data_IF_418975716383
#
_entry.id   IF_418975716383
#
_cell.length_a   1.000
_cell.length_b   1.000
_cell.length_c   1.000
_cell.angle_alpha   90.00
_cell.angle_beta   90.00
_cell.angle_gamma   90.00
#
_symmetry.space_group_name_H-M   'P 1'
#
loop_
_entity.id
_entity.type
_entity.pdbx_description
1 polymer ?
#
# COMPACT_ATOMS: atom_id res chain seq x y z
N UNK A 1 -55.78 80.90 41.14
CA UNK A 1 -55.90 79.98 40.99
C UNK A 1 -55.67 78.94 39.48
N UNK A 2 -56.50 78.88 38.70
CA UNK A 2 -56.05 78.17 37.41
C UNK A 2 -54.93 78.27 36.68
N UNK A 3 -54.21 79.17 36.22
CA UNK A 3 -53.40 79.73 36.41
C UNK A 3 -51.77 78.91 36.75
N UNK A 4 -52.00 78.46 37.87
CA UNK A 4 -51.07 77.67 38.91
C UNK A 4 -51.08 75.78 38.80
N UNK A 5 -51.76 75.37 38.46
CA UNK A 5 -52.28 73.92 38.18
C UNK A 5 -51.79 74.30 36.62
N UNK A 6 -52.42 74.67 35.80
CA UNK A 6 -51.85 74.59 34.01
C UNK A 6 -50.64 75.08 34.45
N UNK A 7 -49.79 75.52 35.02
CA UNK A 7 -48.24 75.84 35.09
C UNK A 7 -47.32 74.62 35.44
N UNK A 8 -48.32 74.10 36.71
CA UNK A 8 -47.57 72.95 37.00
C UNK A 8 -47.66 71.56 36.27
N UNK A 9 -48.83 71.15 35.61
CA UNK A 9 -48.70 70.32 34.64
C UNK A 9 -48.75 70.89 33.30
N UNK A 10 -48.14 71.75 32.84
CA UNK A 10 -46.85 72.35 32.00
C UNK A 10 -45.68 72.27 31.91
N UNK A 11 -45.18 72.27 33.27
CA UNK A 11 -43.73 71.96 33.98
C UNK A 11 -43.83 70.49 33.68
N UNK A 12 -44.95 69.57 34.54
CA UNK A 12 -44.53 67.92 34.47
C UNK A 12 -44.78 67.34 33.10
N UNK A 13 -45.58 67.69 32.17
CA UNK A 13 -45.28 67.35 30.54
C UNK A 13 -44.15 67.54 30.05
N UNK A 14 -43.67 69.04 30.07
CA UNK A 14 -42.46 69.38 29.59
C UNK A 14 -41.42 68.73 30.20
N UNK A 15 -40.93 68.26 31.58
CA UNK A 15 -40.34 67.39 32.56
C UNK A 15 -40.31 65.54 31.57
N UNK A 16 -41.70 65.14 31.43
CA UNK A 16 -41.88 64.18 31.08
C UNK A 16 -41.35 63.84 29.14
N UNK A 17 -41.45 65.09 28.93
CA UNK A 17 -41.35 65.05 27.39
C UNK A 17 -39.52 65.06 27.42
N UNK A 18 -38.88 65.95 28.22
CA UNK A 18 -37.46 66.15 28.40
C UNK A 18 -36.97 65.02 28.70
N UNK A 19 -37.74 63.76 29.44
CA UNK A 19 -37.18 62.02 29.61
C UNK A 19 -37.23 61.73 28.48
N UNK A 20 -38.34 61.60 27.71
CA UNK A 20 -38.54 60.62 26.64
C UNK A 20 -37.65 61.15 25.03
N UNK A 21 -37.47 62.30 25.56
CA UNK A 21 -36.44 62.68 24.30
C UNK A 21 -35.13 62.18 24.44
N UNK A 22 -34.59 62.61 25.79
CA UNK A 22 -33.02 61.20 26.13
C UNK A 22 -33.02 60.53 26.27
N UNK A 23 -34.34 60.17 26.74
CA UNK A 23 -34.51 58.16 26.24
C UNK A 23 -33.99 57.84 24.98
N UNK A 24 -34.86 58.53 23.99
CA UNK A 24 -34.29 58.28 22.41
C UNK A 24 -33.27 58.93 21.75
N UNK A 25 -32.60 59.39 22.57
CA UNK A 25 -30.98 60.37 22.07
C UNK A 25 -30.10 58.91 22.74
N UNK A 26 -30.29 58.38 23.70
CA UNK A 26 -29.34 57.21 24.78
C UNK A 26 -29.78 56.36 23.36
N UNK A 27 -30.73 55.81 23.17
CA UNK A 27 -30.74 54.63 22.14
C UNK A 27 -30.32 54.80 20.60
N UNK A 28 -30.78 56.11 20.17
CA UNK A 28 -30.06 56.60 18.98
C UNK A 28 -28.58 57.07 18.54
N UNK A 29 -27.98 57.07 20.23
CA UNK A 29 -26.31 56.99 20.48
C UNK A 29 -25.88 55.69 20.52
N UNK A 30 -26.52 54.33 21.25
CA UNK A 30 -26.31 53.10 21.71
C UNK A 30 -26.91 52.08 20.33
N UNK A 31 -27.74 52.68 19.59
CA UNK A 31 -28.00 51.22 18.41
C UNK A 31 -27.86 51.91 17.11
N UNK A 32 -27.71 51.35 15.93
CA UNK A 32 -28.03 52.06 14.63
C UNK A 32 -28.99 52.15 14.11
N UNK A 33 -29.57 53.38 13.84
CA UNK A 33 -30.87 54.22 13.59
C UNK A 33 -31.10 54.79 12.37
N UNK A 34 -32.33 54.55 11.99
CA UNK A 34 -33.11 54.96 10.56
C UNK A 34 -34.74 55.33 11.06
N UNK A 35 -34.89 56.25 10.18
CA UNK A 35 -36.29 56.79 10.43
C UNK A 35 -36.99 56.84 9.35
N UNK A 36 -37.97 56.55 8.57
CA UNK A 36 -38.70 56.31 7.34
C UNK A 36 -40.00 57.69 7.81
N UNK A 37 -40.24 58.30 6.51
CA UNK A 37 -41.12 59.04 6.64
C UNK A 37 -42.52 57.98 5.87
N UNK A 38 -43.81 58.47 6.11
CA UNK A 38 -45.22 58.33 5.53
C UNK A 38 -45.05 57.43 4.01
N UNK A 39 -43.86 57.62 3.34
CA UNK A 39 -43.98 57.27 1.92
C UNK A 39 -42.67 56.80 1.77
N UNK A 40 -42.17 55.86 2.90
CA UNK A 40 -40.59 55.21 3.15
C UNK A 40 -39.55 55.48 2.69
N UNK A 41 -39.46 56.59 2.35
CA UNK A 41 -38.18 57.41 2.29
C UNK A 41 -37.46 57.53 3.65
N UNK A 42 -36.09 57.65 4.02
CA UNK A 42 -35.09 57.54 4.66
C UNK A 42 -34.94 59.25 5.22
N UNK A 43 -35.59 59.67 6.00
CA UNK A 43 -35.75 61.13 6.83
C UNK A 43 -34.97 61.60 8.05
N UNK A 44 -34.54 60.34 8.62
CA UNK A 44 -33.03 60.30 9.16
C UNK A 44 -32.37 58.97 9.59
N UNK A 45 -31.08 59.21 9.78
CA UNK A 45 -29.78 58.19 9.92
C UNK A 45 -29.26 58.81 10.99
N UNK A 46 -28.85 57.95 12.14
CA UNK A 46 -27.08 58.33 12.89
C UNK A 46 -26.19 57.58 11.92
N UNK A 47 -25.22 58.37 12.60
CA UNK A 47 -23.78 58.02 11.76
C UNK A 47 -23.27 56.18 12.20
N UNK A 48 -23.62 55.67 13.05
CA UNK A 48 -23.27 54.19 12.93
C UNK A 48 -24.21 53.57 12.04
N UNK A 49 -25.41 54.17 11.52
CA UNK A 49 -26.07 53.11 11.00
C UNK A 49 -25.22 53.54 8.98
N UNK A 50 -24.95 54.80 9.29
CA UNK A 50 -24.81 55.45 7.55
C UNK A 50 -23.47 54.45 7.68
N UNK A 51 -22.43 54.42 8.79
CA UNK A 51 -20.80 53.99 8.51
C UNK A 51 -21.00 52.33 8.45
N UNK A 52 -22.25 51.31 8.86
CA UNK A 52 -22.39 50.53 8.75
C UNK A 52 -22.76 49.66 7.31
N UNK A 53 -23.49 50.58 6.85
CA UNK A 53 -23.79 50.15 5.13
C UNK A 53 -22.84 51.14 4.36
N UNK A 54 -21.91 51.62 5.15
CA UNK A 54 -21.07 52.52 4.08
C UNK A 54 -21.39 53.42 3.05
N UNK A 55 -22.32 53.80 3.48
CA UNK A 55 -22.87 54.94 2.98
C UNK A 55 -22.68 56.53 3.54
N UNK A 56 -22.53 57.71 3.12
CA UNK A 56 -22.46 58.94 3.73
C UNK A 56 -24.11 59.33 4.10
N UNK A 57 -23.94 60.23 5.28
CA UNK A 57 -26.02 60.53 5.93
C UNK A 57 -26.33 60.86 4.46
N UNK A 58 -25.80 62.14 3.83
CA UNK A 58 -26.50 62.66 2.94
C UNK A 58 -26.58 62.01 1.45
N UNK A 59 -26.18 61.16 1.38
CA UNK A 59 -26.89 59.71 0.11
C UNK A 59 -27.74 58.82 0.43
N UNK A 60 -28.21 59.01 2.04
CA UNK A 60 -29.05 57.98 2.17
C UNK A 60 -30.38 58.90 2.72
N UNK A 61 -30.71 60.33 3.00
CA UNK A 61 -31.45 60.92 3.53
C UNK A 61 -32.07 61.21 2.06
N UNK A 62 -33.70 61.51 2.45
CA UNK A 62 -34.76 61.47 1.12
C UNK A 62 -34.72 60.12 -0.25
N UNK A 63 -34.06 58.95 0.27
CA UNK A 63 -33.91 58.10 -0.68
C UNK A 63 -34.99 57.34 -0.20
N UNK A 64 -35.78 56.34 -1.15
CA UNK A 64 -36.71 55.02 -0.67
C UNK A 64 -35.73 54.01 -0.19
N UNK A 65 -36.40 53.78 1.05
CA UNK A 65 -35.30 52.08 1.60
C UNK A 65 -35.77 51.18 0.68
N UNK A 66 -36.35 50.83 -0.04
CA UNK A 66 -36.31 50.01 -1.01
C UNK A 66 -34.96 49.98 -2.13
N UNK A 67 -34.23 51.05 -2.52
CA UNK A 67 -33.02 51.40 -3.11
C UNK A 67 -31.80 50.78 -2.23
N UNK A 68 -31.95 50.61 -1.19
CA UNK A 68 -30.92 50.39 -0.14
C UNK A 68 -30.71 48.78 0.25
N UNK A 69 -31.74 47.99 -0.43
CA UNK A 69 -32.29 46.66 -0.19
C UNK A 69 -31.76 45.76 -1.50
N UNK A 70 -31.67 44.96 -1.57
CA UNK A 70 -31.67 43.68 -2.88
C UNK A 70 -32.39 44.12 -3.29
N UNK A 71 -33.05 43.52 -5.22
CA UNK A 71 -34.08 43.99 -5.67
C UNK A 71 -35.11 42.35 -5.49
N UNK A 72 -34.77 41.77 -4.99
CA UNK A 72 -35.07 40.37 -4.54
C UNK A 72 -35.95 40.84 -3.42
N UNK A 73 -35.71 41.29 -2.49
CA UNK A 73 -35.66 41.07 -0.90
C UNK A 73 -37.35 41.60 -0.54
N UNK A 74 -38.18 42.46 -1.69
CA UNK A 74 -39.55 42.83 -1.65
C UNK A 74 -40.13 41.55 -1.89
N UNK A 75 -39.93 40.47 -2.30
CA UNK A 75 -40.59 39.05 -2.72
C UNK A 75 -39.95 38.16 -1.29
N UNK A 76 -39.37 38.33 -0.21
CA UNK A 76 -38.83 37.93 0.67
C UNK A 76 -40.52 38.17 1.94
N UNK A 77 -40.54 36.92 2.93
CA UNK A 77 -41.63 37.19 4.01
C UNK A 77 -41.20 38.35 4.93
N UNK A 78 -39.99 38.80 5.09
CA UNK A 78 -39.34 40.36 5.75
C UNK A 78 -39.97 41.04 5.36
N UNK A 79 -39.84 41.28 4.72
CA UNK A 79 -40.83 42.32 3.91
C UNK A 79 -42.26 42.64 3.62
N UNK A 80 -43.13 41.43 3.31
CA UNK A 80 -44.62 41.60 3.57
C UNK A 80 -44.57 41.41 5.00
N UNK A 81 -44.10 40.76 5.91
CA UNK A 81 -44.37 41.01 7.57
C UNK A 81 -43.71 42.49 7.61
N UNK A 82 -42.98 43.41 7.59
CA UNK A 82 -43.14 44.58 7.42
C UNK A 82 -44.13 45.60 7.32
N UNK A 83 -44.72 45.58 5.97
CA UNK A 83 -45.53 46.43 5.50
C UNK A 83 -46.71 45.72 6.27
N UNK A 84 -47.33 44.68 6.86
CA UNK A 84 -48.08 44.33 7.64
C UNK A 84 -48.10 44.94 8.48
N UNK A 85 -47.17 45.01 9.23
CA UNK A 85 -46.82 45.47 10.51
C UNK A 85 -47.14 46.80 10.69
N UNK A 86 -46.40 47.81 9.65
CA UNK A 86 -46.67 48.82 9.58
C UNK A 86 -48.11 49.32 9.10
N UNK A 87 -48.87 48.55 8.39
CA UNK A 87 -50.69 48.83 8.30
C UNK A 87 -51.33 48.57 9.68
N UNK A 88 -50.66 48.01 10.58
CA UNK A 88 -51.64 47.44 11.97
C UNK A 88 -51.01 48.63 12.86
N UNK A 89 -49.88 49.11 12.88
CA UNK A 89 -48.89 50.25 13.70
C UNK A 89 -48.47 49.02 15.08
N UNK A 90 -47.66 47.43 14.16
CA UNK A 90 -47.21 46.75 15.47
C UNK A 90 -46.01 46.78 14.96
N UNK A 91 -45.10 46.93 16.44
CA UNK A 91 -43.84 46.62 16.02
C UNK A 91 -43.49 45.11 15.18
N UNK A 92 -42.56 45.36 14.47
CA UNK A 92 -41.86 44.65 13.81
C UNK A 92 -40.32 43.66 13.89
N UNK A 93 -39.79 42.51 14.10
CA UNK A 93 -38.05 42.69 14.23
C UNK A 93 -38.23 41.67 13.37
N UNK A 94 -37.20 41.79 12.22
CA UNK A 94 -36.21 41.14 11.27
C UNK A 94 -34.79 41.01 10.99
N UNK A 95 -34.23 39.86 10.18
CA UNK A 95 -33.11 40.30 9.87
C UNK A 95 -33.09 40.53 8.13
N UNK A 96 -32.43 41.63 8.17
CA UNK A 96 -32.67 42.47 6.64
C UNK A 96 -31.49 42.74 6.17
N UNK A 97 -31.44 42.41 5.10
CA UNK A 97 -30.23 42.44 3.99
C UNK A 97 -30.05 43.94 3.43
N UNK A 98 -29.08 44.69 3.75
CA UNK A 98 -28.71 45.88 2.94
C UNK A 98 -27.42 45.95 1.65
N UNK A 99 -27.62 46.53 0.70
CA UNK A 99 -26.56 46.79 0.26
C UNK A 99 -25.60 47.90 0.65
N UNK A 100 -24.99 47.58 0.29
CA UNK A 100 -23.21 48.45 0.71
C UNK A 100 -22.94 49.80 -0.35
N UNK A 101 -22.69 50.59 0.35
CA UNK A 101 -22.86 52.19 -0.79
C UNK A 101 -21.49 51.88 -1.46
N UNK A 102 -20.40 50.84 -1.23
CA UNK A 102 -18.65 50.63 -2.55
C UNK A 102 -19.26 49.53 -2.88
N UNK A 103 -20.65 48.90 -2.89
CA UNK A 103 -20.59 47.92 -3.65
C UNK A 103 -20.16 46.26 -3.48
N UNK A 104 -19.68 46.52 -2.33
CA UNK A 104 -19.22 45.33 -1.41
C UNK A 104 -20.32 44.48 -1.10
N UNK A 105 -19.71 43.15 0.05
CA UNK A 105 -20.80 42.30 0.16
C UNK A 105 -22.03 42.98 0.97
N UNK A 106 -23.13 42.46 1.34
CA UNK A 106 -24.45 42.94 1.92
C UNK A 106 -23.98 42.74 2.92
N UNK A 107 -24.91 44.04 3.78
CA UNK A 107 -24.93 44.14 5.25
C UNK A 107 -25.67 43.45 6.15
N UNK A 108 -26.43 42.53 6.92
CA UNK A 108 -27.21 42.37 7.69
C UNK A 108 -27.36 42.64 9.22
N UNK A 109 -28.64 43.42 8.95
CA UNK A 109 -28.83 44.07 10.21
C UNK A 109 -30.12 43.41 10.49
N UNK A 110 -29.97 42.82 11.83
CA UNK A 110 -31.39 42.58 12.74
C UNK A 110 -32.03 44.10 13.27
N UNK A 111 -33.02 44.85 12.40
CA UNK A 111 -33.53 46.09 12.51
C UNK A 111 -34.80 45.33 13.21
N UNK A 112 -35.44 46.25 14.04
CA UNK A 112 -36.81 46.30 14.96
C UNK A 112 -37.51 47.73 14.53
N UNK A 113 -38.99 47.38 13.97
CA UNK A 113 -39.04 48.73 13.31
C UNK A 113 -40.25 49.28 14.40
N UNK A 114 -40.75 50.56 14.57
CA UNK A 114 -41.88 50.63 15.38
C UNK A 114 -42.61 51.94 14.68
N UNK A 115 -43.82 51.50 13.94
CA UNK A 115 -44.58 52.49 12.82
C UNK A 115 -45.23 53.54 14.22
N UNK A 116 -45.36 55.00 13.97
CA UNK A 116 -45.69 55.85 14.70
C UNK A 116 -47.05 56.37 14.32
N UNK A 117 -47.89 56.72 15.22
CA UNK A 117 -48.98 57.15 14.93
C UNK A 117 -48.91 59.29 14.82
N UNK A 118 -49.33 60.08 13.73
CA UNK A 118 -49.69 61.23 14.10
C UNK A 118 -50.64 61.72 14.68
N UNK A 119 -51.08 62.90 15.05
CA UNK A 119 -52.23 63.42 15.81
C UNK A 119 -53.65 62.57 15.29
N UNK A 120 -53.43 62.66 13.81
CA UNK A 120 -54.73 62.31 12.99
C UNK A 120 -55.32 61.29 12.36
N UNK A 121 -54.30 59.81 13.45
CA UNK A 121 -54.33 58.50 13.31
C UNK A 121 -53.80 58.00 12.26
N UNK A 122 -53.33 58.84 11.19
CA UNK A 122 -52.24 57.71 10.03
C UNK A 122 -50.79 57.87 10.34
N UNK A 123 -50.20 57.08 9.60
CA UNK A 123 -48.60 57.01 9.54
C UNK A 123 -47.81 57.99 9.85
N UNK A 124 -46.93 58.83 10.81
CA UNK A 124 -46.45 59.57 10.57
C UNK A 124 -45.07 59.49 10.54
N UNK A 125 -44.26 58.42 10.73
CA UNK A 125 -42.76 57.87 10.82
C UNK A 125 -42.49 56.26 11.24
N UNK A 126 -41.71 55.34 10.76
CA UNK A 126 -41.53 54.44 11.01
C UNK A 126 -40.01 54.77 11.57
N UNK A 127 -39.78 54.20 12.70
CA UNK A 127 -38.52 54.00 13.77
C UNK A 127 -38.02 52.51 13.37
N UNK A 128 -36.86 53.19 12.87
CA UNK A 128 -36.08 51.81 12.96
C UNK A 128 -34.56 51.71 13.91
N UNK A 129 -34.62 50.29 14.76
CA UNK A 129 -33.12 50.78 15.87
C UNK A 129 -32.93 48.96 15.07
N UNK A 130 -31.41 48.97 15.04
CA UNK A 130 -30.97 47.57 14.47
C UNK A 130 -29.21 47.46 15.22
N UNK A 131 -28.99 46.46 14.68
CA UNK A 131 -28.06 45.50 15.45
C UNK A 131 -27.47 45.06 13.96
N UNK A 132 -26.02 45.40 13.85
CA UNK A 132 -25.37 44.40 12.84
C UNK A 132 -24.57 42.98 13.21
N UNK A 133 -25.51 42.40 12.49
CA UNK A 133 -25.17 40.57 12.55
C UNK A 133 -24.61 40.06 11.31
N UNK A 134 -24.35 41.43 10.48
CA UNK A 134 -23.42 40.34 9.09
C UNK A 134 -22.32 38.69 9.87
N UNK A 135 -21.55 39.60 10.80
CA UNK A 135 -20.28 38.34 10.87
C UNK A 135 -20.91 37.15 11.78
N UNK A 136 -22.15 37.46 12.46
CA UNK A 136 -22.77 36.04 12.83
C UNK A 136 -23.00 35.32 12.09
N UNK A 137 -24.08 36.11 10.95
CA UNK A 137 -24.83 34.76 10.10
C UNK A 137 -24.11 34.93 8.69
N UNK A 138 -22.82 35.29 8.14
CA UNK A 138 -21.89 34.64 7.62
C UNK A 138 -21.09 33.55 8.12
N UNK A 139 -20.55 33.63 9.21
CA UNK A 139 -20.05 33.01 10.06
C UNK A 139 -20.61 31.70 10.65
N UNK A 140 -22.23 31.61 10.87
CA UNK A 140 -23.08 30.83 10.75
C UNK A 140 -23.47 29.70 9.57
N UNK A 141 -23.36 30.77 8.38
CA UNK A 141 -23.43 30.03 6.65
C UNK A 141 -22.18 29.43 6.27
N UNK A 142 -21.23 29.83 6.47
CA UNK A 142 -19.82 29.35 6.42
C UNK A 142 -19.48 27.34 7.09
N UNK A 143 -20.02 27.73 8.40
CA UNK A 143 -19.83 26.73 9.23
C UNK A 143 -20.66 25.77 8.54
N UNK A 144 -22.51 26.02 8.62
CA UNK A 144 -22.59 24.86 8.18
C UNK A 144 -22.57 24.24 6.72
N UNK A 145 -22.05 25.51 5.49
CA UNK A 145 -21.82 24.86 3.96
C UNK A 145 -20.72 24.17 4.35
N UNK A 146 -19.62 24.46 5.32
CA UNK A 146 -18.40 23.67 5.65
C UNK A 146 -18.90 22.25 6.50
N UNK A 147 -19.50 21.83 7.34
CA UNK A 147 -19.82 20.59 7.71
C UNK A 147 -20.75 20.04 6.51
N UNK A 148 -21.84 20.65 5.41
CA UNK A 148 -22.20 19.90 4.96
C UNK A 148 -21.03 19.47 3.62
N UNK A 149 -20.03 20.25 3.43
CA UNK A 149 -19.19 19.53 2.41
C UNK A 149 -18.03 18.27 3.20
N UNK A 150 -17.90 18.09 4.59
CA UNK A 150 -17.91 16.86 5.79
C UNK A 150 -18.68 15.90 4.99
N UNK A 151 -20.09 15.98 5.53
CA UNK A 151 -20.94 15.15 5.53
C UNK A 151 -21.27 14.62 4.47
N UNK A 152 -20.86 15.40 3.27
CA UNK A 152 -21.13 14.37 1.72
C UNK A 152 -20.14 13.74 1.44
N UNK A 153 -18.49 13.68 1.84
CA UNK A 153 -17.72 12.58 1.42
C UNK A 153 -17.15 11.39 2.30
N UNK A 154 -17.74 11.74 4.10
CA UNK A 154 -17.41 11.02 4.93
C UNK A 154 -18.60 10.47 5.35
N UNK A 155 -18.37 8.98 5.94
CA UNK A 155 -19.08 8.31 6.88
C UNK A 155 -19.76 8.83 8.17
N UNK A 156 -20.75 9.57 8.65
CA UNK A 156 -21.19 10.08 9.63
C UNK A 156 -22.68 9.63 10.10
N UNK A 157 -22.28 9.28 11.62
CA UNK A 157 -23.35 8.31 12.88
C UNK A 157 -23.17 8.96 13.71
N UNK A 158 -24.34 9.63 14.15
CA UNK A 158 -24.89 10.05 15.88
C UNK A 158 -25.50 9.10 16.59
N UNK A 159 -24.67 9.34 17.83
CA UNK A 159 -25.25 8.26 18.83
C UNK A 159 -25.29 9.01 20.22
N UNK A 160 -26.43 8.88 21.28
CA UNK A 160 -26.54 9.69 22.15
C UNK A 160 -25.46 9.14 23.32
N UNK A 161 -25.23 9.44 24.83
CA UNK A 161 -24.24 8.67 25.73
C UNK A 161 -24.16 7.54 26.14
N UNK A 162 -25.68 6.89 25.85
CA UNK A 162 -26.13 5.51 25.66
C UNK A 162 -25.57 4.92 24.71
N UNK A 163 -24.74 5.27 23.72
CA UNK A 163 -24.66 4.33 22.16
C UNK A 163 -25.68 3.87 21.54
N UNK A 164 -26.53 4.89 21.77
CA UNK A 164 -27.99 4.31 20.84
C UNK A 164 -28.10 5.80 19.84
N UNK A 165 -28.27 4.98 18.36
CA UNK A 165 -28.13 5.37 17.53
C UNK A 165 -29.32 6.35 17.25
N UNK A 166 -28.88 7.81 16.97
CA UNK A 166 -29.70 8.95 16.33
C UNK A 166 -29.70 9.12 15.15
N UNK A 167 -28.88 9.44 14.18
CA UNK A 167 -29.25 9.09 12.99
C UNK A 167 -27.72 9.12 12.02
N UNK A 168 -27.86 9.12 10.92
CA UNK A 168 -26.53 8.36 9.93
C UNK A 168 -27.27 9.23 8.61
N UNK A 169 -25.77 9.62 7.83
CA UNK A 169 -25.83 9.97 6.57
C UNK A 169 -26.02 8.72 5.49
N UNK A 170 -26.04 9.30 4.46
CA UNK A 170 -26.08 7.93 3.24
C UNK A 170 -25.04 7.50 2.86
N UNK A 171 -23.91 7.94 3.12
CA UNK A 171 -22.67 6.69 3.44
C UNK A 171 -22.12 6.21 4.13
N UNK A 172 -22.76 6.06 4.99
CA UNK A 172 -22.46 5.15 6.60
C UNK A 172 -23.56 4.19 5.92
N UNK A 173 -24.73 4.35 5.77
CA UNK A 173 -26.24 3.57 5.44
C UNK A 173 -25.80 3.01 4.05
N UNK A 174 -25.02 3.45 3.32
CA UNK A 174 -24.48 2.83 1.56
C UNK A 174 -23.15 1.72 2.36
N UNK A 175 -22.75 2.32 3.02
CA UNK A 175 -21.18 1.72 3.26
C UNK A 175 -21.54 0.26 4.65
N UNK A 176 -22.78 0.53 5.25
CA UNK A 176 -23.21 -0.52 6.61
C UNK A 176 -24.26 -1.50 5.57
N UNK A 177 -24.73 -1.05 4.68
CA UNK A 177 -26.17 -1.90 4.00
C UNK A 177 -27.46 -1.41 4.59
N UNK A 178 -27.30 -0.58 5.49
CA UNK A 178 -28.57 -0.23 6.26
C UNK A 178 -29.40 0.56 5.49
N UNK A 179 -30.45 0.66 5.55
CA UNK A 179 -31.77 2.19 6.04
C UNK A 179 -31.75 2.54 6.79
N UNK A 180 -32.24 4.01 6.92
CA UNK A 180 -31.88 4.68 8.39
C UNK A 180 -33.11 4.27 9.52
N UNK A 181 -34.32 4.02 9.43
CA UNK A 181 -34.93 3.71 9.87
C UNK A 181 -34.86 1.89 10.52
N UNK A 182 -33.74 1.47 9.88
CA UNK A 182 -33.50 0.58 10.59
C UNK A 182 -32.62 -0.01 11.83
N UNK A 183 -31.84 1.23 11.39
CA UNK A 183 -30.88 1.75 13.13
C UNK A 183 -31.02 2.30 13.66
N UNK A 184 -31.63 3.71 13.46
CA UNK A 184 -32.17 4.80 14.46
C UNK A 184 -32.87 4.15 15.81
N UNK A 185 -32.25 4.74 17.07
CA UNK A 185 -33.33 3.82 18.15
C UNK A 185 -32.19 2.90 18.55
N UNK A 186 -31.93 1.79 17.43
CA UNK A 186 -30.75 0.80 17.78
C UNK A 186 -29.54 1.15 18.75
N UNK A 187 -28.91 0.34 19.47
CA UNK A 187 -27.38 0.52 20.20
C UNK A 187 -26.36 0.35 19.18
N UNK A 188 -25.11 0.98 19.03
CA UNK A 188 -24.36 0.75 18.31
C UNK A 188 -23.69 -0.20 17.82
N UNK A 189 -23.97 -1.72 19.37
CA UNK A 189 -23.30 -3.40 19.46
C UNK A 189 -23.78 -3.89 18.04
N UNK A 190 -25.20 -3.47 17.17
CA UNK A 190 -25.78 -4.24 15.82
C UNK A 190 -24.36 -4.02 14.94
N UNK A 191 -23.90 -3.41 15.27
CA UNK A 191 -22.59 -3.07 14.24
C UNK A 191 -21.02 -3.93 14.71
N UNK A 192 -21.24 -4.83 15.76
CA UNK A 192 -20.47 -5.69 16.23
C UNK A 192 -20.30 -6.64 16.35
N UNK A 193 -19.25 -7.61 16.10
CA UNK A 193 -19.89 -9.20 16.56
C UNK A 193 -20.11 -9.23 18.31
N UNK A 194 -20.73 -10.43 18.49
CA UNK A 194 -21.22 -11.18 19.50
C UNK A 194 -19.91 -10.87 20.50
N UNK A 195 -18.65 -11.46 20.39
CA UNK A 195 -17.40 -11.53 20.92
C UNK A 195 -17.23 -9.93 21.37
N UNK A 196 -17.36 -8.53 20.69
CA UNK A 196 -16.65 -7.69 20.72
C UNK A 196 -17.82 -7.03 21.61
N UNK A 197 -19.29 -7.06 21.66
CA UNK A 197 -19.99 -6.29 22.04
C UNK A 197 -20.40 -6.88 23.18
N UNK A 198 -19.81 -8.25 24.24
CA UNK A 198 -19.57 -8.66 25.26
C UNK A 198 -18.38 -8.55 26.30
N UNK A 199 -17.19 -7.91 25.35
CA UNK A 199 -15.80 -7.48 25.73
C UNK A 199 -16.19 -6.41 27.25
N UNK A 200 -15.23 -6.47 27.79
CA UNK A 200 -14.30 -5.26 28.36
C UNK A 200 -14.19 -4.24 27.86
N UNK A 201 -13.20 -4.30 27.31
CA UNK A 201 -13.03 -2.81 26.17
C UNK A 201 -14.29 -2.59 25.32
N UNK A 202 -15.33 -2.92 25.46
CA UNK A 202 -16.38 -2.08 24.45
C UNK A 202 -17.18 -1.39 25.82
N UNK A 203 -17.26 -2.03 26.73
CA UNK A 203 -17.60 -1.34 28.25
C UNK A 203 -16.46 0.04 28.21
N UNK A 204 -15.03 -0.26 28.56
CA UNK A 204 -14.30 0.79 28.59
C UNK A 204 -14.22 2.17 27.33
N UNK A 205 -14.79 1.68 26.21
CA UNK A 205 -14.80 2.28 25.08
C UNK A 205 -15.94 3.50 25.67
N UNK A 206 -17.15 3.47 25.78
CA UNK A 206 -18.12 4.19 26.19
C UNK A 206 -17.90 4.94 27.19
N UNK A 207 -17.45 4.47 28.24
CA UNK A 207 -16.92 5.29 29.36
C UNK A 207 -15.60 6.37 29.09
N UNK A 208 -14.71 5.83 28.74
CA UNK A 208 -13.79 6.58 27.03
C UNK A 208 -14.46 7.86 26.56
N UNK A 209 -15.32 7.61 25.84
CA UNK A 209 -16.10 8.50 25.35
C UNK A 209 -17.01 9.55 25.99
N UNK A 210 -18.05 8.95 26.65
CA UNK A 210 -18.88 9.53 27.89
C UNK A 210 -17.10 10.38 28.51
N UNK A 211 -16.51 10.51 29.42
CA UNK A 211 -15.48 11.24 29.67
C UNK A 211 -14.84 12.12 29.35
N UNK A 212 -15.30 12.68 27.52
CA UNK A 212 -15.31 13.86 26.81
C UNK A 212 -14.02 13.07 25.99
N UNK A 213 -13.46 11.71 25.98
CA UNK A 213 -12.01 11.61 25.43
C UNK A 213 -12.88 10.72 24.13
N UNK A 214 -12.30 11.44 22.80
CA UNK A 214 -12.20 10.73 21.51
C UNK A 214 -11.24 9.56 21.45
N UNK A 215 -11.95 8.70 20.49
CA UNK A 215 -11.39 8.02 20.06
C UNK A 215 -11.07 7.77 18.32
N UNK A 216 -10.00 7.08 18.22
CA UNK A 216 -9.37 7.17 16.83
C UNK A 216 -8.59 5.69 16.53
N UNK A 217 -9.38 4.84 15.62
CA UNK A 217 -8.60 3.19 15.00
C UNK A 217 -9.31 2.88 13.77
N UNK A 218 -9.03 1.63 13.61
CA UNK A 218 -9.14 0.56 12.53
C UNK A 218 -10.46 -0.52 12.95
N UNK A 219 -12.05 0.07 13.13
CA UNK A 219 -12.81 -1.19 13.66
C UNK A 219 -13.26 -1.95 12.39
N UNK A 220 -13.41 -3.36 12.88
CA UNK A 220 -14.15 -4.24 12.15
C UNK A 220 -15.32 -4.25 12.29
N UNK A 221 -16.25 -4.20 11.40
CA UNK A 221 -17.68 -4.07 11.59
C UNK A 221 -18.45 -5.13 10.88
N UNK A 222 -19.84 -5.31 11.13
CA UNK A 222 -20.86 -6.10 10.20
C UNK A 222 -21.42 -5.25 9.66
N UNK A 223 -21.86 -5.72 8.83
CA UNK A 223 -23.42 -4.88 8.06
C UNK A 223 -24.20 -5.49 7.61
N UNK A 224 -25.86 -5.23 7.07
CA UNK A 224 -26.80 -5.39 7.42
C UNK A 224 -26.73 -7.22 6.86
N UNK A 225 -26.05 -8.03 5.97
CA UNK A 225 -25.98 -8.86 5.20
C UNK A 225 -24.78 -9.83 5.88
N UNK A 226 -24.62 -9.45 7.46
CA UNK A 226 -23.46 -10.41 7.98
C UNK A 226 -21.89 -10.15 7.49
N UNK A 227 -21.69 -9.27 6.66
CA UNK A 227 -19.78 -8.62 5.72
C UNK A 227 -19.64 -8.31 6.59
N UNK A 228 -18.19 -8.48 6.72
CA UNK A 228 -17.12 -7.87 7.12
C UNK A 228 -17.28 -6.06 6.41
N UNK A 229 -16.92 -5.27 7.19
CA UNK A 229 -16.73 -3.89 7.01
C UNK A 229 -15.77 -3.50 7.75
N UNK A 230 -14.16 -2.74 7.02
CA UNK A 230 -13.68 -2.20 7.96
C UNK A 230 -13.52 -0.82 8.01
N UNK A 231 -13.38 -0.06 8.82
CA UNK A 231 -13.88 1.26 9.17
C UNK A 231 -12.51 2.48 9.95
N UNK A 232 -12.27 2.82 9.05
CA UNK A 232 -11.01 3.49 9.94
C UNK A 232 -11.98 4.72 10.19
N UNK A 233 -11.99 4.99 11.96
CA UNK A 233 -12.77 5.86 12.20
C UNK A 233 -12.06 6.47 13.40
N UNK A 234 -13.47 8.01 14.02
CA UNK A 234 -12.83 9.09 15.07
C UNK A 234 -14.56 8.88 15.38
N UNK A 235 -14.29 8.21 16.86
CA UNK A 235 -15.82 8.76 17.52
C UNK A 235 -15.26 10.12 18.41
N UNK A 236 -16.28 11.50 18.18
CA UNK A 236 -15.18 12.97 18.80
C UNK A 236 -16.69 13.14 19.66
N UNK A 237 -17.03 13.34 21.48
CA UNK A 237 -17.92 13.99 21.72
C UNK A 237 -18.08 15.20 21.49
N UNK A 238 -19.60 15.36 21.69
CA UNK A 238 -19.21 16.81 21.21
C UNK A 238 -20.38 17.60 22.74
N UNK A 239 -20.39 18.77 23.22
CA UNK A 239 -20.71 19.29 23.83
C UNK A 239 -22.11 20.50 23.35
N UNK A 240 -23.11 20.69 24.31
CA UNK A 240 -24.04 21.59 24.25
C UNK A 240 -23.61 23.10 24.53
N UNK A 241 -24.95 23.96 24.06
CA UNK A 241 -24.30 25.39 24.52
C UNK A 241 -24.12 25.82 25.85
N UNK A 242 -24.54 24.78 26.82
CA UNK A 242 -23.88 25.35 28.13
C UNK A 242 -22.76 24.32 28.46
N UNK A 243 -21.94 23.83 27.84
CA UNK A 243 -20.91 22.91 28.07
C UNK A 243 -20.97 21.26 28.35
N UNK A 244 -21.98 20.93 27.91
CA UNK A 244 -22.62 19.67 28.83
C UNK A 244 -22.22 18.62 27.77
N UNK A 245 -21.03 16.96 27.71
CA UNK A 245 -21.93 16.56 26.67
C UNK A 245 -23.14 15.82 26.16
N UNK A 246 -23.35 16.37 25.08
CA UNK A 246 -24.33 15.75 24.69
C UNK A 246 -24.80 14.60 24.11
N UNK A 247 -23.71 14.57 22.57
CA UNK A 247 -23.58 13.46 21.83
C UNK A 247 -22.22 12.80 21.18
N UNK A 248 -22.14 11.62 21.15
CA UNK A 248 -20.83 11.43 20.15
C UNK A 248 -21.05 10.95 18.47
N UNK A 249 -20.23 11.60 17.81
CA UNK A 249 -20.15 11.94 16.53
C UNK A 249 -18.76 10.84 15.94
N UNK A 250 -19.80 10.02 15.23
CA UNK A 250 -18.63 9.82 14.31
C UNK A 250 -18.46 9.84 13.21
N UNK A 251 -17.36 9.95 13.07
CA UNK A 251 -16.92 9.72 11.51
C UNK A 251 -15.84 8.79 10.91
N UNK A 252 -16.21 8.49 9.77
CA UNK A 252 -15.53 7.17 9.07
C UNK A 252 -15.10 6.90 7.85
N UNK A 253 -13.92 6.62 7.56
CA UNK A 253 -13.74 6.36 6.02
C UNK A 253 -13.94 4.55 5.72
N UNK A 254 -14.40 3.89 4.77
CA UNK A 254 -14.27 2.72 4.47
C UNK A 254 -12.83 2.51 3.73
N UNK A 255 -12.18 1.65 4.72
CA UNK A 255 -10.79 0.78 4.36
C UNK A 255 -11.19 -0.29 4.25
N UNK A 256 -12.32 -1.36 4.10
CA UNK A 256 -12.24 -2.97 3.77
C UNK A 256 -11.09 -3.16 2.46
N UNK A 257 -11.36 -2.88 1.27
CA UNK A 257 -10.37 -3.24 0.16
C UNK A 257 -8.70 -2.64 0.90
N UNK A 258 -8.53 -1.85 1.48
CA UNK A 258 -7.05 -1.62 1.80
C UNK A 258 -6.89 -2.91 2.61
N UNK A 259 -7.44 -3.01 4.01
CA UNK A 259 -7.63 -4.19 4.70
C UNK A 259 -7.15 -5.52 3.97
N UNK A 260 -7.87 -6.10 3.37
CA UNK A 260 -7.90 -7.12 2.65
C UNK A 260 -6.38 -6.98 1.94
N UNK A 261 -5.97 -6.45 0.92
CA UNK A 261 -4.87 -5.96 0.55
C UNK A 261 -3.65 -5.55 1.04
N UNK A 262 -3.71 -5.37 2.30
CA UNK A 262 -2.40 -5.48 3.30
C UNK A 262 -2.39 -6.95 3.99
N UNK A 263 -3.38 -7.82 3.81
CA UNK A 263 -3.53 -8.84 4.43
C UNK A 263 -3.21 -10.07 3.19
N UNK A 264 -3.23 -9.68 1.89
CA UNK A 264 -2.89 -10.63 0.78
C UNK A 264 -1.38 -10.40 0.70
N UNK A 265 -0.96 -9.14 0.87
CA UNK A 265 0.83 -8.70 0.75
C UNK A 265 1.45 -9.57 1.59
N UNK A 266 0.82 -9.37 2.97
CA UNK A 266 1.46 -9.97 3.75
C UNK A 266 1.68 -11.59 3.79
N UNK A 267 0.80 -12.24 3.09
CA UNK A 267 0.43 -13.97 3.20
C UNK A 267 1.10 -14.01 2.02
N UNK A 268 1.41 -13.16 0.92
CA UNK A 268 2.76 -13.01 -0.54
C UNK A 268 4.11 -12.79 0.19
N UNK A 269 4.22 -12.23 1.16
CA UNK A 269 5.60 -12.04 1.68
C UNK A 269 6.04 -13.73 2.73
N UNK A 270 5.31 -14.15 3.12
CA UNK A 270 5.80 -15.02 3.97
C UNK A 270 5.42 -16.14 3.39
N UNK A 271 4.93 -16.43 1.91
CA UNK A 271 5.00 -17.32 1.17
C UNK A 271 6.67 -17.29 -0.20
N UNK A 272 6.49 -16.21 0.10
CA UNK A 272 7.99 -15.49 -0.31
C UNK A 272 9.36 -15.76 0.20
N UNK A 273 8.90 -15.56 1.35
CA UNK A 273 10.27 -15.92 2.70
C UNK A 273 10.12 -17.22 2.73
N UNK A 274 9.56 -18.11 2.64
CA UNK A 274 9.18 -19.64 2.70
C UNK A 274 10.26 -20.52 1.67
N UNK A 275 9.60 -19.96 0.70
CA UNK A 275 10.31 -20.48 -0.79
C UNK A 275 11.43 -20.18 -0.41
N UNK A 276 12.28 -18.92 -0.46
CA UNK A 276 13.34 -18.49 -0.70
C UNK A 276 14.43 -19.42 0.61
N UNK A 277 13.41 -19.78 1.75
CA UNK A 277 14.87 -20.64 2.73
C UNK A 277 14.37 -22.34 1.78
N UNK A 278 13.46 -22.70 1.57
CA UNK A 278 13.78 -23.58 0.70
C UNK A 278 14.74 -23.63 -0.36
N UNK A 279 14.72 -22.68 -1.23
CA UNK A 279 15.52 -22.58 -2.15
C UNK A 279 17.16 -22.28 -2.01
N UNK A 280 17.61 -21.85 -0.48
CA UNK A 280 18.66 -21.56 0.00
C UNK A 280 19.31 -23.01 0.40
N UNK A 281 18.28 -23.81 1.12
CA UNK A 281 18.72 -25.30 1.61
C UNK A 281 18.87 -26.20 -0.09
N UNK A 282 18.31 -25.74 -0.91
CA UNK A 282 17.97 -26.57 -1.68
C UNK A 282 19.83 -25.94 -3.07
N UNK A 283 19.90 -25.07 -2.74
CA UNK A 283 21.02 -24.81 -3.40
C UNK A 283 22.13 -25.25 -2.73
N UNK A 284 21.94 -25.28 -1.44
CA UNK A 284 23.02 -25.58 -0.46
C UNK A 284 23.21 -27.34 -0.96
N UNK A 285 22.42 -28.10 -1.02
CA UNK A 285 22.45 -29.57 -1.45
C UNK A 285 23.05 -29.35 -2.79
N UNK A 286 22.46 -29.11 -3.65
CA UNK A 286 23.53 -28.79 -5.26
C UNK A 286 24.63 -28.43 -4.84
N UNK A 287 25.23 -27.24 -4.26
CA UNK A 287 26.69 -26.91 -4.20
C UNK A 287 27.33 -28.43 -3.63
N UNK A 288 27.23 -29.34 -2.78
CA UNK A 288 27.64 -29.74 -2.15
C UNK A 288 27.35 -31.35 -3.46
N UNK A 289 26.62 -31.50 -3.79
CA UNK A 289 26.80 -32.42 -5.05
C UNK A 289 28.11 -32.14 -6.43
N UNK A 290 27.74 -30.75 -6.23
CA UNK A 290 28.67 -30.08 -7.64
C UNK A 290 30.24 -30.21 -6.79
N UNK A 291 30.59 -29.97 -5.75
CA UNK A 291 31.68 -30.26 -4.99
C UNK A 291 31.69 -31.75 -5.35
N UNK A 292 31.09 -32.83 -5.13
CA UNK A 292 31.59 -34.04 -5.16
C UNK A 292 31.60 -34.53 -6.42
N UNK A 293 30.71 -33.95 -7.82
CA UNK A 293 31.25 -34.42 -8.97
C UNK A 293 32.55 -33.82 -9.38
N UNK A 294 33.24 -32.46 -9.24
CA UNK A 294 34.68 -32.28 -9.79
C UNK A 294 35.43 -32.84 -8.45
N UNK A 295 35.15 -33.60 -7.13
CA UNK A 295 36.21 -34.33 -6.73
C UNK A 295 36.51 -35.64 -7.73
N UNK A 296 34.98 -36.35 -7.97
CA UNK A 296 34.95 -37.29 -8.89
C UNK A 296 35.80 -37.37 -10.20
N UNK A 297 35.34 -36.01 -11.01
CA UNK A 297 36.30 -35.78 -12.14
C UNK A 297 37.64 -35.95 -11.74
N UNK A 298 38.20 -35.35 -11.03
CA UNK A 298 39.58 -35.80 -10.71
C UNK A 298 40.28 -36.90 -10.51
N UNK A 299 39.42 -37.69 -9.92
CA UNK A 299 39.63 -39.20 -9.31
C UNK A 299 39.71 -39.64 -10.71
N UNK A 300 39.19 -39.23 -11.77
CA UNK A 300 39.08 -39.85 -13.19
C UNK A 300 40.10 -39.68 -13.84
N UNK A 301 39.96 -38.38 -13.96
CA UNK A 301 41.86 -38.09 -15.12
C UNK A 301 42.99 -38.59 -14.28
N UNK A 302 42.76 -38.60 -13.07
CA UNK A 302 43.52 -39.03 -12.13
C UNK A 302 44.26 -40.96 -12.61
N UNK A 303 43.43 -41.31 -12.68
CA UNK A 303 42.77 -43.04 -12.86
C UNK A 303 43.37 -42.95 -14.19
N UNK A 304 43.15 -42.16 -15.53
CA UNK A 304 43.30 -42.50 -16.76
C UNK A 304 45.06 -41.62 -16.80
N UNK A 305 45.24 -41.29 -16.26
CA UNK A 305 47.04 -41.00 -16.25
C UNK A 305 47.78 -42.25 -16.00
N UNK A 306 47.30 -42.42 -14.75
CA UNK A 306 48.12 -44.29 -14.32
C UNK A 306 47.42 -44.85 -15.66
N UNK A 307 46.38 -45.50 -15.74
CA UNK A 307 46.30 -46.36 -17.09
C UNK A 307 46.97 -45.97 -18.36
N UNK A 308 47.39 -44.63 -18.56
CA UNK A 308 48.06 -44.53 -19.49
C UNK A 308 49.50 -44.92 -19.33
N UNK A 309 50.09 -44.65 -18.63
CA UNK A 309 51.67 -44.71 -18.07
C UNK A 309 51.81 -46.31 -18.20
N UNK A 310 50.54 -47.42 -17.57
CA UNK A 310 50.78 -48.56 -17.36
C UNK A 310 50.79 -49.35 -18.98
N UNK A 311 49.92 -49.16 -19.77
CA UNK A 311 49.91 -49.46 -21.33
C UNK A 311 51.10 -49.19 -21.92
N UNK A 312 51.19 -47.82 -21.69
CA UNK A 312 53.51 -47.71 -22.39
C UNK A 312 54.05 -48.49 -21.61
N UNK A 313 54.22 -48.92 -20.49
CA UNK A 313 55.04 -49.85 -20.20
C UNK A 313 54.74 -51.49 -20.20
N UNK A 314 53.48 -52.01 -21.16
CA UNK A 314 52.86 -52.80 -21.63
C UNK A 314 53.33 -52.35 -22.85
N UNK A 315 53.53 -51.61 -23.91
CA UNK A 315 53.90 -51.04 -25.45
C UNK A 315 55.31 -51.60 -25.11
N UNK A 316 56.22 -51.08 -24.04
CA UNK A 316 57.88 -51.14 -23.98
C UNK A 316 58.18 -52.98 -24.07
N UNK A 317 57.16 -53.46 -22.87
CA UNK A 317 57.20 -55.03 -22.51
C UNK A 317 57.13 -55.63 -24.16
N UNK A 318 56.06 -55.28 -24.99
CA UNK A 318 56.05 -56.42 -25.90
C UNK A 318 57.10 -55.95 -27.12
N UNK A 319 57.47 -54.91 -27.45
CA UNK A 319 59.09 -54.81 -27.83
C UNK A 319 59.76 -55.55 -27.54
N UNK A 320 59.92 -55.45 -25.98
CA UNK A 320 61.43 -56.27 -25.78
C UNK A 320 60.85 -57.84 -25.97
N UNK A 321 59.67 -58.43 -25.97
CA UNK A 321 58.87 -59.85 -26.43
C UNK A 321 59.48 -60.01 -27.89
N UNK A 322 58.68 -58.86 -28.82
CA UNK A 322 59.49 -59.24 -30.26
C UNK A 322 60.66 -59.63 -30.29
N UNK A 323 61.62 -58.67 -29.78
CA UNK A 323 62.83 -58.73 -30.21
C UNK A 323 63.64 -59.87 -29.51
N UNK A 324 63.40 -60.53 -28.82
CA UNK A 324 63.43 -62.06 -28.05
C UNK A 324 62.94 -63.05 -28.79
N UNK A 325 61.86 -62.97 -29.50
CA UNK A 325 60.71 -63.82 -30.30
C UNK A 325 62.11 -64.06 -31.76
N UNK A 326 62.01 -63.19 -32.05
CA UNK A 326 63.34 -62.86 -33.44
C UNK A 326 64.00 -63.38 -33.39
N UNK A 327 64.99 -63.46 -32.15
CA UNK A 327 66.06 -64.19 -31.86
C UNK A 327 65.97 -65.19 -32.06
N UNK A 328 64.87 -65.99 -31.24
CA UNK A 328 64.57 -67.38 -31.11
C UNK A 328 64.47 -67.80 -32.67
N UNK A 329 63.46 -67.20 -33.42
CA UNK A 329 63.52 -67.74 -34.76
C UNK A 329 64.68 -67.93 -35.46
N UNK A 330 65.80 -66.96 -35.16
CA UNK A 330 66.82 -66.62 -35.83
C UNK A 330 67.46 -68.14 -35.27
N UNK A 331 67.61 -68.31 -34.13
CA UNK A 331 68.19 -69.56 -33.54
C UNK A 331 67.50 -71.04 -34.51
N UNK A 332 66.10 -71.00 -34.60
CA UNK A 332 65.75 -72.11 -35.31
C UNK A 332 66.12 -71.90 -36.80
N UNK A 333 66.16 -71.34 -37.32
CA UNK A 333 66.75 -71.49 -38.80
C UNK A 333 68.00 -71.87 -39.02
N UNK A 334 68.77 -71.43 -38.12
CA UNK A 334 70.38 -71.74 -37.77
C UNK A 334 70.19 -72.97 -37.79
N UNK A 335 69.54 -73.22 -36.61
CA UNK A 335 69.51 -75.18 -36.31
C UNK A 335 69.11 -75.86 -37.50
N UNK A 336 68.04 -75.39 -38.03
CA UNK A 336 67.48 -76.07 -39.27
C UNK A 336 68.33 -76.23 -40.41
N UNK A 337 68.97 -75.36 -40.82
CA UNK A 337 70.61 -75.06 -41.52
C UNK A 337 71.81 -76.53 -41.20
N UNK A 338 71.68 -76.31 -39.98
CA UNK A 338 72.57 -76.87 -38.82
C UNK A 338 72.26 -78.55 -39.15
N UNK A 339 71.06 -79.01 -39.05
CA UNK A 339 70.27 -80.47 -39.44
C UNK A 339 69.81 -80.71 -40.64
N UNK A 340 70.24 -79.56 -41.19
CA UNK A 340 70.83 -80.29 -42.71
C UNK A 340 71.93 -80.16 -43.37
N UNK A 341 72.56 -79.64 -42.69
CA UNK A 341 73.90 -80.45 -43.15
C UNK A 341 74.38 -81.71 -42.59
N UNK A 342 73.96 -81.69 -41.53
CA UNK A 342 74.26 -83.07 -40.74
C UNK A 342 73.71 -84.12 -41.42
N UNK A 343 72.38 -83.89 -41.95
CA UNK A 343 71.37 -84.84 -42.73
C UNK A 343 72.33 -85.55 -43.87
N UNK A 344 73.14 -84.24 -44.96
CA UNK A 344 74.07 -84.27 -45.66
C UNK A 344 74.89 -85.27 -45.72
N UNK A 345 75.56 -85.09 -44.45
CA UNK A 345 76.97 -85.78 -43.95
C UNK A 345 76.99 -87.24 -43.62
N UNK A 346 75.81 -87.02 -42.94
CA UNK A 346 75.40 -88.64 -42.63
C UNK A 346 74.82 -89.61 -43.93
N UNK A 347 74.16 -88.85 -44.63
CA UNK A 347 73.85 -89.60 -45.84
C UNK A 347 75.35 -89.82 -46.76
N UNK A 348 76.27 -89.00 -46.75
CA UNK A 348 77.72 -89.29 -47.24
C UNK A 348 78.55 -90.51 -46.62
N UNK A 349 78.08 -90.56 -45.39
CA UNK A 349 78.69 -91.20 -44.83
C UNK A 349 78.14 -93.06 -44.63
N UNK A 350 77.14 -92.84 -45.61
CA UNK A 350 76.55 -94.48 -45.81
C UNK A 350 75.95 -95.03 -45.00
N UNK A 351 76.02 -96.40 -44.54
CA UNK A 351 75.78 -97.30 -43.58
C UNK A 351 76.16 -96.84 -42.30
N UNK A 352 77.20 -96.21 -42.06
CA UNK A 352 77.78 -95.99 -41.34
C UNK A 352 76.79 -94.39 -40.00
N UNK A 353 76.17 -93.86 -41.29
CA UNK A 353 75.11 -92.64 -40.85
C UNK A 353 73.71 -92.66 -40.69
N UNK A 354 73.37 -93.72 -40.59
CA UNK A 354 72.13 -94.21 -40.85
C UNK A 354 71.30 -93.51 -39.26
N UNK A 355 72.44 -94.14 -37.81
CA UNK A 355 71.54 -93.64 -36.38
C UNK A 355 71.75 -91.68 -36.39
N UNK A 356 73.14 -91.11 -37.11
CA UNK A 356 72.91 -89.52 -37.06
C UNK A 356 71.74 -89.03 -38.23
N UNK A 357 71.15 -89.70 -39.40
CA UNK A 357 70.59 -89.26 -40.26
C UNK A 357 69.20 -89.20 -39.57
N UNK A 358 68.80 -89.84 -38.72
CA UNK A 358 67.30 -90.16 -37.79
C UNK A 358 67.32 -88.52 -36.90
N UNK A 359 68.45 -88.42 -36.01
CA UNK A 359 68.71 -87.49 -35.28
C UNK A 359 68.97 -85.88 -35.73
N UNK A 360 69.37 -85.80 -37.27
CA UNK A 360 69.72 -84.94 -38.06
C UNK A 360 68.42 -84.94 -38.39
N UNK A 361 67.20 -85.85 -38.86
CA UNK A 361 65.69 -85.53 -39.33
C UNK A 361 64.73 -84.68 -37.92
N UNK A 362 65.28 -85.42 -36.61
CA UNK A 362 64.50 -84.63 -35.79
C UNK A 362 64.83 -83.63 -34.99
N UNK A 363 66.27 -82.98 -34.79
CA UNK A 363 66.40 -81.77 -34.75
C UNK A 363 65.69 -81.03 -36.17
N UNK A 364 65.92 -80.97 -37.77
CA UNK A 364 65.00 -80.61 -38.29
C UNK A 364 64.18 -79.82 -37.79
N UNK A 365 62.79 -81.12 -37.93
CA UNK A 365 61.70 -81.20 -37.31
C UNK A 365 61.26 -80.43 -36.02
N UNK A 366 62.15 -80.26 -35.06
CA UNK A 366 61.77 -79.55 -33.89
C UNK A 366 62.24 -78.14 -34.03
N UNK A 367 63.27 -77.64 -34.98
CA UNK A 367 63.79 -76.36 -35.56
C UNK A 367 62.33 -75.82 -36.36
N UNK A 368 61.42 -76.93 -37.59
CA UNK A 368 60.95 -76.11 -37.86
C UNK A 368 59.26 -75.94 -37.21
N UNK A 369 59.18 -76.73 -36.11
CA UNK A 369 58.31 -76.30 -34.89
C UNK A 369 58.33 -75.14 -34.18
N UNK A 370 59.80 -74.89 -34.02
CA UNK A 370 60.09 -73.70 -33.12
C UNK A 370 60.11 -72.42 -34.19
N UNK A 371 60.13 -72.35 -35.29
CA UNK A 371 60.00 -70.79 -36.36
C UNK A 371 58.78 -70.81 -36.29
N UNK A 372 57.68 -71.92 -36.70
CA UNK A 372 56.47 -71.81 -36.54
C UNK A 372 55.98 -71.53 -35.37
N UNK A 373 56.12 -71.76 -34.08
CA UNK A 373 55.77 -71.17 -32.61
C UNK A 373 56.32 -69.57 -32.88
N UNK A 374 57.53 -69.49 -33.02
CA UNK A 374 58.15 -68.20 -33.13
C UNK A 374 57.50 -67.03 -33.92
N UNK A 375 56.59 -67.77 -35.40
CA UNK A 375 55.83 -66.54 -35.75
C UNK A 375 54.46 -66.49 -35.48
N UNK A 376 53.58 -67.78 -34.77
CA UNK A 376 52.51 -67.22 -33.94
C UNK A 376 52.79 -66.60 -32.78
N UNK A 377 54.10 -66.43 -31.74
CA UNK A 377 54.14 -65.59 -30.73
C UNK A 377 54.27 -63.89 -31.80
N UNK A 378 54.66 -63.90 -32.85
CA UNK A 378 55.02 -62.63 -33.32
C UNK A 378 54.05 -62.19 -33.63
N UNK A 379 52.75 -62.82 -34.07
CA UNK A 379 51.66 -62.52 -34.07
C UNK A 379 50.70 -62.09 -33.00
N UNK A 380 50.75 -62.57 -32.27
CA UNK A 380 50.10 -61.99 -30.64
C UNK A 380 50.88 -61.08 -30.36
N UNK A 381 51.90 -60.56 -30.02
CA UNK A 381 52.80 -59.98 -30.15
C UNK A 381 52.25 -58.26 -30.94
N UNK A 382 52.28 -58.67 -32.22
CA UNK A 382 51.68 -57.48 -33.02
C UNK A 382 50.46 -56.86 -32.56
N UNK A 383 49.49 -57.92 -32.19
CA UNK A 383 48.18 -57.66 -32.14
C UNK A 383 47.81 -57.01 -30.64
N UNK A 384 48.56 -57.32 -29.35
CA UNK A 384 48.98 -56.44 -28.44
C UNK A 384 49.36 -55.25 -28.15
N UNK A 385 50.40 -54.93 -29.40
CA UNK A 385 50.86 -54.09 -29.67
C UNK A 385 49.58 -52.75 -30.25
N UNK A 386 48.76 -53.35 -31.41
CA UNK A 386 47.63 -52.37 -31.98
C UNK A 386 46.42 -52.64 -30.62
N UNK A 387 46.23 -53.34 -29.84
CA UNK A 387 45.22 -53.22 -28.85
C UNK A 387 45.58 -52.12 -27.86
N UNK A 388 46.79 -52.37 -27.22
CA UNK A 388 47.63 -51.01 -26.44
C UNK A 388 47.47 -49.86 -26.60
N UNK A 389 47.99 -49.53 -28.41
CA UNK A 389 47.99 -48.19 -28.80
C UNK A 389 46.01 -47.14 -29.15
N UNK A 390 44.87 -48.78 -28.91
CA UNK A 390 43.62 -48.57 -29.62
C UNK A 390 43.33 -48.09 -28.06
N UNK A 391 43.59 -48.44 -26.98
CA UNK A 391 43.58 -48.13 -25.84
C UNK A 391 43.82 -47.08 -25.32
N UNK A 392 45.16 -46.23 -25.58
CA UNK A 392 46.08 -45.24 -25.30
C UNK A 392 45.24 -44.07 -25.94
N UNK A 393 44.08 -44.30 -26.56
CA UNK A 393 43.36 -42.94 -28.12
C UNK A 393 42.13 -43.37 -26.92
N UNK A 394 41.60 -44.11 -26.53
CA UNK A 394 40.34 -44.37 -25.60
C UNK A 394 41.03 -43.48 -24.62
N UNK A 395 42.15 -43.89 -23.58
CA UNK A 395 42.56 -42.92 -22.40
C UNK A 395 42.49 -41.66 -22.24
N UNK A 396 43.19 -41.11 -23.80
CA UNK A 396 43.29 -39.87 -24.19
C UNK A 396 41.60 -38.72 -24.03
N UNK A 397 40.97 -39.67 -24.87
CA UNK A 397 39.65 -39.17 -25.49
C UNK A 397 38.46 -39.23 -23.64
N UNK A 398 38.75 -40.15 -22.78
CA UNK A 398 38.23 -40.24 -21.60
C UNK A 398 38.80 -38.70 -20.76
N UNK A 399 40.10 -38.74 -20.85
CA UNK A 399 40.44 -37.58 -20.02
C UNK A 399 40.14 -36.54 -20.09
N UNK A 400 39.77 -36.40 -21.71
CA UNK A 400 40.11 -35.15 -22.35
C UNK A 400 38.15 -34.85 -21.60
N UNK A 401 37.13 -35.52 -21.58
CA UNK A 401 36.16 -35.62 -21.40
C UNK A 401 35.83 -35.17 -19.92
N UNK A 402 36.69 -36.00 -18.91
CA UNK A 402 36.69 -36.20 -17.44
C UNK A 402 37.10 -34.36 -17.28
N UNK A 403 37.39 -33.85 -17.95
CA UNK A 403 38.35 -32.71 -18.02
C UNK A 403 37.20 -31.16 -18.21
N UNK A 404 36.50 -31.64 -19.74
CA UNK A 404 35.20 -31.00 -20.00
C UNK A 404 34.18 -30.93 -18.50
N UNK A 405 33.95 -32.09 -18.15
CA UNK A 405 33.12 -32.49 -17.12
C UNK A 405 33.41 -32.09 -15.68
N UNK A 406 35.10 -31.37 -15.65
CA UNK A 406 35.48 -30.77 -14.70
C UNK A 406 34.95 -29.56 -14.66
N UNK A 407 34.84 -28.52 -15.66
CA UNK A 407 34.71 -27.46 -16.72
C UNK A 407 32.98 -26.78 -15.77
N UNK A 408 32.50 -27.79 -16.70
CA UNK A 408 30.73 -27.82 -16.37
C UNK A 408 30.43 -28.04 -14.83
N UNK A 409 31.17 -28.99 -14.25
CA UNK A 409 31.00 -28.86 -12.91
C UNK A 409 31.07 -27.08 -12.03
N UNK A 410 32.00 -26.76 -12.75
CA UNK A 410 32.52 -25.68 -11.89
C UNK A 410 31.87 -24.78 -12.37
N UNK A 411 31.32 -24.52 -13.54
CA UNK A 411 30.50 -23.63 -14.13
C UNK A 411 28.57 -23.65 -13.38
N UNK A 412 28.23 -25.25 -13.46
CA UNK A 412 26.67 -25.31 -12.12
C UNK A 412 27.33 -24.78 -11.40
N UNK A 413 28.25 -24.97 -10.14
CA UNK A 413 28.80 -24.68 -9.07
C UNK A 413 28.41 -23.11 -8.95
N UNK A 414 29.46 -21.67 -9.67
CA UNK A 414 28.94 -20.71 -9.83
C UNK A 414 27.12 -20.26 -10.19
N UNK A 415 26.78 -21.14 -11.00
CA UNK A 415 25.25 -20.66 -10.78
C UNK A 415 24.45 -21.12 -9.52
N UNK A 416 24.79 -22.10 -8.70
CA UNK A 416 24.13 -22.10 -7.57
C UNK A 416 24.30 -21.14 -6.46
N UNK A 417 25.52 -20.95 -6.48
CA UNK A 417 26.27 -19.55 -5.65
C UNK A 417 25.27 -18.30 -5.94
N UNK A 418 24.92 -18.00 -7.21
CA UNK A 418 23.98 -16.95 -7.45
C UNK A 418 22.62 -17.26 -7.21
N UNK A 419 22.32 -18.27 -7.22
CA UNK A 419 20.58 -18.56 -6.59
C UNK A 419 20.95 -18.82 -4.96
N UNK A 420 21.77 -19.10 -4.47
CA UNK A 420 22.14 -18.85 -3.08
C UNK A 420 21.87 -17.65 -2.77
N UNK A 421 22.40 -16.59 -2.98
CA UNK A 421 22.91 -15.05 -3.04
C UNK A 421 21.59 -14.20 -3.59
N UNK A 422 20.82 -14.70 -4.83
CA UNK A 422 19.39 -14.33 -4.36
C UNK A 422 18.23 -14.31 -3.64
N UNK A 423 18.38 -15.83 -2.91
CA UNK A 423 17.30 -16.31 -2.35
C UNK A 423 17.33 -15.36 -0.77
N UNK A 424 18.45 -15.31 -0.85
CA UNK A 424 19.02 -14.47 0.52
C UNK A 424 18.83 -13.17 0.15
N UNK A 425 18.88 -12.34 -0.57
CA UNK A 425 18.29 -11.24 -0.59
C UNK A 425 17.04 -10.88 -0.88
N UNK A 426 16.24 -11.98 -1.03
CA UNK A 426 14.83 -12.23 -1.57
C UNK A 426 14.00 -12.41 0.14
N UNK A 427 14.97 -12.92 1.29
CA UNK A 427 14.71 -12.95 2.66
C UNK A 427 14.96 -11.59 3.57
N UNK A 428 16.07 -11.49 2.93
CA UNK A 428 16.80 -9.85 3.78
C UNK A 428 15.29 -8.77 3.48
N UNK A 429 14.73 -8.64 2.05
CA UNK A 429 13.72 -7.67 1.46
C UNK A 429 12.64 -8.00 1.83
N UNK A 430 12.05 -9.23 2.62
CA UNK A 430 10.81 -9.54 3.23
C UNK A 430 10.68 -9.12 4.51
N UNK A 431 11.88 -9.32 5.21
CA UNK A 431 12.10 -8.83 7.04
C UNK A 431 12.23 -7.45 6.97
N UNK A 432 13.24 -6.72 6.49
CA UNK A 432 12.91 -4.96 6.11
C UNK A 432 11.71 -4.75 5.39
N UNK A 433 10.53 -5.41 4.92
CA UNK A 433 9.27 -4.46 4.83
C UNK A 433 8.12 -5.48 6.34
N UNK A 434 8.47 -6.66 6.17
CA UNK A 434 7.89 -6.53 7.96
C UNK A 434 7.93 -5.89 9.03
N UNK A 435 9.43 -5.61 9.02
CA UNK A 435 9.65 -4.38 10.69
C UNK A 435 9.50 -3.04 9.90
N UNK A 436 9.07 -2.84 8.72
CA UNK A 436 8.41 -1.93 8.22
C UNK A 436 6.55 -1.76 8.65
N UNK A 437 6.04 -2.67 8.79
CA UNK A 437 4.63 -2.96 9.34
C UNK A 437 4.11 -2.96 10.64
N UNK A 438 5.45 -3.03 11.44
CA UNK A 438 4.89 -2.84 12.90
C UNK A 438 5.58 -1.67 13.15
#
# INVERSE_FOLDING_TARGET
MFNRRLKQEFEAQRAELAMLRQLTEQMDRGMLSITLDADFCISAVNQGFADALGYRKDQLLGRPMSEIVPPYVPKLACFRNFNQAVARFEPVSDDYRYLRGDGGPLVWLNVQWFPVRGEDGTLAYVQGYARDVTKSVEGAKESEAFIDALIRSTAVIQFNLDGIIITANQQFLQAMGYRLEQIVGQHHRIFCTPEEAGSPEYVAFWEKLNSGQYVADRFKRIDSRGSEVWLEATYNPVYDAEGNLSKVVKFANVVTDEVAREAQVREGASVAYDVSQETDVSAQRGTAVVKKTVETMQQIAAQMQAATESIEALGEQSLQINAIVQTIGGIADQTNLLALNAAIEAARAGEQGRGFAVVADEVRQLAARTSNATEEIVSVVENNQTLSDEVKRQMFSSREEAEQGLDLANQAGAVIVEIQEGAKQVVDAVERFANRLQ
#
